data_IF_336504980971
#
_entry.id   IF_336504980971
#
_cell.length_a   1.000
_cell.length_b   1.000
_cell.length_c   1.000
_cell.angle_alpha   90.00
_cell.angle_beta   90.00
_cell.angle_gamma   90.00
#
_symmetry.space_group_name_H-M   'P 1'
#
loop_
_entity.id
_entity.type
_entity.pdbx_description
1 polymer ?
#
# COMPACT_ATOMS: atom_id res chain seq x y z
N UNK A 1 -8.21 3.16 -14.08
CA UNK A 1 -7.92 3.53 -13.66
C UNK A 1 -7.72 4.76 -14.00
N UNK A 2 -8.47 6.08 -13.65
CA UNK A 2 -8.56 7.42 -13.76
C UNK A 2 -7.62 8.18 -12.81
N UNK A 3 -7.17 9.27 -13.86
CA UNK A 3 -6.43 10.07 -12.80
C UNK A 3 -7.57 11.15 -12.91
N UNK A 4 -7.49 11.98 -11.37
CA UNK A 4 -8.51 12.93 -11.53
C UNK A 4 -7.47 14.15 -10.95
N UNK A 5 -7.69 15.38 -11.90
CA UNK A 5 -7.36 16.10 -10.99
C UNK A 5 -7.98 17.02 -10.23
N UNK A 6 -7.32 17.37 -8.98
CA UNK A 6 -7.99 18.10 -7.65
C UNK A 6 -8.74 19.16 -8.70
N UNK A 7 -9.59 20.08 -7.74
CA UNK A 7 -10.69 21.62 -8.18
C UNK A 7 -8.90 22.39 -6.80
N UNK A 8 -8.82 23.67 -7.67
CA UNK A 8 -7.88 25.04 -6.94
C UNK A 8 -8.34 25.16 -5.66
N UNK A 9 -8.84 24.57 -4.91
CA UNK A 9 -9.76 25.09 -3.33
C UNK A 9 -8.30 25.76 -2.42
N UNK A 10 -6.91 25.29 -3.00
CA UNK A 10 -5.85 25.54 -2.16
C UNK A 10 -5.19 25.57 -2.93
N UNK A 11 -3.57 26.27 -2.54
CA UNK A 11 -2.87 26.28 -3.07
C UNK A 11 -2.05 24.57 -3.07
N UNK A 12 -2.06 24.47 -2.02
CA UNK A 12 -1.62 22.76 -2.00
C UNK A 12 -2.11 22.03 -2.58
N UNK A 13 -3.49 22.24 -3.05
CA UNK A 13 -4.58 21.15 -3.97
C UNK A 13 -4.43 21.51 -5.53
N UNK A 14 -3.55 22.35 -5.51
CA UNK A 14 -3.43 23.00 -6.95
C UNK A 14 -3.04 21.99 -8.06
N UNK A 15 -2.54 21.16 -7.81
CA UNK A 15 -1.46 20.96 -8.70
C UNK A 15 -1.81 19.07 -8.29
N UNK A 16 -2.39 18.72 -7.42
CA UNK A 16 -2.33 17.50 -6.95
C UNK A 16 -3.42 16.51 -7.52
N UNK A 17 -2.95 15.62 -8.80
CA UNK A 17 -3.41 14.77 -9.46
C UNK A 17 -3.72 13.16 -8.66
N UNK A 18 -5.05 12.74 -8.54
CA UNK A 18 -5.06 11.71 -7.84
C UNK A 18 -4.96 10.16 -8.53
N UNK A 19 -4.62 9.36 -8.53
CA UNK A 19 -5.46 7.92 -9.29
C UNK A 19 -6.23 6.88 -8.44
N UNK A 20 -7.52 7.24 -8.91
CA UNK A 20 -8.82 6.73 -8.31
C UNK A 20 -9.39 5.32 -9.08
N UNK A 21 -9.52 4.32 -8.46
CA UNK A 21 -9.47 2.85 -9.41
C UNK A 21 -11.51 2.86 -8.48
N UNK A 22 -12.44 2.77 -9.08
CA UNK A 22 -13.64 2.28 -8.38
C UNK A 22 -13.82 1.22 -7.92
N UNK A 23 -12.90 0.26 -8.90
CA UNK A 23 -13.06 -1.46 -8.57
C UNK A 23 -12.35 -1.99 -7.72
N UNK A 24 -11.48 -0.88 -6.45
CA UNK A 24 -10.63 -1.46 -5.37
C UNK A 24 -11.74 -2.06 -4.13
N UNK A 25 -11.83 -2.89 -2.93
CA UNK A 25 -12.64 -2.66 -2.21
C UNK A 25 -12.35 -1.74 -1.31
N UNK A 26 -13.38 -1.51 -0.57
CA UNK A 26 -13.46 -0.23 0.00
C UNK A 26 -13.36 -1.04 1.89
N UNK A 27 -13.56 -1.77 2.01
CA UNK A 27 -13.35 -2.73 3.20
C UNK A 27 -11.92 -3.17 4.15
N UNK A 28 -12.29 -3.62 5.09
CA UNK A 28 -10.77 -3.62 5.83
C UNK A 28 -10.37 -5.43 4.81
N UNK A 29 -8.72 -5.30 4.71
CA UNK A 29 -8.07 -6.40 4.21
C UNK A 29 -8.44 -7.67 4.39
N UNK A 30 -8.43 -8.68 4.26
CA UNK A 30 -8.43 -10.38 4.98
C UNK A 30 -7.65 -10.28 5.47
N UNK A 31 -8.28 -10.10 6.99
CA UNK A 31 -7.04 -10.36 8.35
C UNK A 31 -6.16 -11.93 8.48
N UNK A 32 -6.73 -12.67 7.61
CA UNK A 32 -5.46 -13.91 8.58
C UNK A 32 -4.21 -13.97 7.50
N UNK A 33 -4.17 -13.02 6.43
CA UNK A 33 -3.05 -12.37 5.73
C UNK A 33 -2.19 -11.15 5.93
N UNK A 34 -2.93 -10.95 6.84
CA UNK A 34 -1.86 -9.42 7.30
C UNK A 34 -1.28 -9.57 8.69
N UNK A 35 0.09 -8.82 8.39
CA UNK A 35 1.60 -8.83 9.01
C UNK A 35 1.78 -7.45 9.38
N UNK A 36 2.22 -7.33 10.91
CA UNK A 36 2.95 -6.36 11.30
C UNK A 36 4.05 -5.97 10.45
N UNK A 37 3.97 -4.70 10.08
CA UNK A 37 4.89 -3.64 9.33
C UNK A 37 5.47 -2.68 9.85
N UNK A 38 6.71 -2.74 11.13
CA UNK A 38 7.44 -1.77 11.81
C UNK A 38 8.21 -1.00 11.05
N UNK A 39 8.20 0.45 10.63
CA UNK A 39 8.87 1.73 10.10
C UNK A 39 10.40 1.09 10.85
N UNK A 40 11.79 1.06 9.95
CA UNK A 40 12.50 1.06 10.39
C UNK A 40 13.23 2.60 10.24
N UNK A 41 12.37 3.51 9.87
CA UNK A 41 12.69 4.97 9.99
C UNK A 41 14.37 5.31 9.37
N UNK A 42 15.01 4.26 8.32
CA UNK A 42 16.12 4.98 7.62
C UNK A 42 17.15 4.16 8.43
N UNK A 43 16.91 3.61 9.75
CA UNK A 43 17.57 3.15 10.82
C UNK A 43 18.06 1.52 9.90
N UNK A 44 19.52 1.27 10.56
CA UNK A 44 19.95 -0.31 10.35
C UNK A 44 20.06 -0.78 12.01
N UNK A 45 20.48 -1.98 12.24
CA UNK A 45 20.19 -3.17 13.09
C UNK A 45 21.65 -1.99 14.67
N UNK A 46 22.44 -1.25 14.24
CA UNK A 46 23.14 -0.32 15.29
C UNK A 46 22.25 0.97 15.48
N UNK A 47 21.52 0.94 15.04
CA UNK A 47 20.38 2.17 15.35
C UNK A 47 20.77 3.27 14.36
N UNK A 48 21.81 3.26 13.68
CA UNK A 48 22.05 4.32 13.04
C UNK A 48 21.90 4.69 11.56
N UNK A 49 21.58 6.05 11.05
CA UNK A 49 20.50 6.20 9.85
C UNK A 49 21.86 6.02 8.82
N UNK A 50 21.43 4.97 8.28
CA UNK A 50 22.42 4.17 6.58
C UNK A 50 21.15 4.25 5.61
N UNK A 51 20.05 5.06 5.50
CA UNK A 51 19.26 5.57 4.69
C UNK A 51 18.60 7.63 4.86
N UNK A 52 19.09 8.00 4.30
CA UNK A 52 18.46 9.66 4.74
C UNK A 52 16.95 9.42 4.83
N UNK A 53 16.01 10.45 4.52
CA UNK A 53 14.83 11.22 4.41
C UNK A 53 13.82 10.32 4.56
N UNK A 54 13.89 8.61 5.45
CA UNK A 54 12.95 7.32 5.68
C UNK A 54 12.55 8.10 7.04
N UNK A 55 11.41 8.81 7.31
CA UNK A 55 11.01 8.61 8.85
C UNK A 55 9.90 8.96 8.24
N UNK A 56 8.36 8.83 9.70
CA UNK A 56 6.64 9.32 10.08
C UNK A 56 6.41 8.49 8.64
N UNK A 57 5.03 8.92 8.14
CA UNK A 57 4.23 8.83 7.29
C UNK A 57 3.02 7.99 8.19
N UNK A 58 2.08 7.36 7.46
CA UNK A 58 0.96 6.30 8.02
C UNK A 58 1.46 5.08 8.27
N UNK A 59 0.72 4.52 9.31
CA UNK A 59 0.99 3.13 9.72
C UNK A 59 0.83 2.30 8.54
N UNK A 60 1.22 1.00 8.58
CA UNK A 60 1.05 -0.13 7.31
C UNK A 60 1.04 -1.16 7.72
N UNK A 61 0.42 -1.84 7.18
CA UNK A 61 0.36 -3.42 7.61
C UNK A 61 0.47 -4.04 6.08
N UNK A 62 1.53 -5.41 6.48
CA UNK A 62 2.19 -5.94 5.70
C UNK A 62 0.97 -7.04 5.25
N UNK A 63 0.97 -7.09 3.54
CA UNK A 63 -0.32 -7.97 3.00
C UNK A 63 0.96 -9.29 2.59
N UNK A 64 0.49 -10.63 2.92
CA UNK A 64 1.25 -11.46 2.41
C UNK A 64 0.76 -11.80 1.14
N UNK A 65 1.74 -11.56 0.31
CA UNK A 65 1.75 -11.69 -0.94
C UNK A 65 2.12 -13.26 -1.48
N UNK A 66 1.70 -14.19 -2.26
CA UNK A 66 1.93 -15.42 -2.30
C UNK A 66 2.48 -15.22 -4.12
N UNK A 67 3.97 -15.03 -3.68
CA UNK A 67 4.94 -14.55 -5.13
C UNK A 67 5.19 -15.91 -5.91
N UNK A 68 4.98 -17.24 -5.41
CA UNK A 68 5.28 -18.45 -5.74
C UNK A 68 4.57 -19.15 -6.48
N UNK A 69 3.47 -18.86 -5.87
CA UNK A 69 2.33 -19.62 -6.75
C UNK A 69 2.23 -21.43 -7.01
N UNK A 70 2.83 -21.91 -5.62
CA UNK A 70 3.45 -23.61 -6.11
C UNK A 70 2.36 -24.57 -6.11
N UNK A 71 0.56 -23.62 -6.70
CA UNK A 71 -0.03 -24.43 -6.29
C UNK A 71 -1.10 -25.02 -8.11
N UNK A 72 0.06 -25.71 -8.24
CA UNK A 72 -0.40 -25.84 -9.73
C UNK A 72 -1.55 -27.27 -9.93
N UNK A 73 -2.24 -27.15 -11.03
CA UNK A 73 -3.45 -27.83 -11.12
C UNK A 73 -4.99 -27.56 -10.66
N UNK A 74 -4.77 -26.36 -9.16
CA UNK A 74 -5.45 -26.38 -8.44
C UNK A 74 -6.48 -24.74 -8.92
N UNK A 75 -7.25 -24.39 -9.39
CA UNK A 75 -8.19 -23.43 -9.76
C UNK A 75 -8.36 -22.53 -8.91
N UNK A 76 -8.53 -21.21 -9.19
CA UNK A 76 -8.44 -20.17 -8.03
C UNK A 76 -9.64 -18.98 -9.33
N UNK A 77 -10.65 -18.25 -8.20
CA UNK A 77 -11.39 -17.46 -8.28
C UNK A 77 -10.69 -16.22 -7.71
N UNK A 78 -11.18 -15.27 -8.72
CA UNK A 78 -10.38 -13.72 -8.21
C UNK A 78 -11.93 -13.24 -7.19
N UNK A 79 -11.62 -13.51 -6.21
CA UNK A 79 -12.81 -12.45 -5.08
C UNK A 79 -12.80 -11.23 -4.95
N UNK A 80 -12.01 -10.61 -5.26
CA UNK A 80 -11.54 -8.56 -4.98
C UNK A 80 -10.42 -8.34 -5.41
N UNK A 81 -10.11 -6.82 -5.73
CA UNK A 81 -9.31 -6.24 -5.80
C UNK A 81 -8.64 -5.40 -4.71
N UNK A 82 -7.67 -5.07 -4.14
CA UNK A 82 -7.45 -4.25 -2.77
C UNK A 82 -6.51 -3.23 -3.15
N UNK A 83 -6.45 -1.95 -2.52
CA UNK A 83 -5.73 -1.06 -2.50
C UNK A 83 -4.32 -1.78 -1.65
#
# INVERSE_FOLDING_TARGET
>A
MALQKCKPTSAGRRHLVKVVNPDLHKGKPYAPLLEKNSKSGGRNNNGRITVRHIGGGHKHNYRLIDFKRTKDGIPATVERLEY
#
